data_IF_800956785422
#
_entry.id   IF_800956785422
#
_cell.length_a   1.000
_cell.length_b   1.000
_cell.length_c   1.000
_cell.angle_alpha   90.00
_cell.angle_beta   90.00
_cell.angle_gamma   90.00
#
_symmetry.space_group_name_H-M   'P 1'
#
loop_
_entity.id
_entity.type
_entity.pdbx_description
1 polymer ?
#
# COMPACT_ATOMS: atom_id res chain seq x y z
N UNK A 1 8.31 -15.66 10.98
CA UNK A 1 8.93 -14.60 10.21
C UNK A 1 9.74 -13.67 11.14
N UNK A 2 8.93 -13.75 12.11
CA UNK A 2 9.55 -12.87 13.30
C UNK A 2 11.34 -12.92 13.29
N UNK A 3 11.67 -13.95 13.53
CA UNK A 3 12.93 -14.08 14.32
C UNK A 3 13.86 -14.34 13.46
N UNK A 4 13.51 -14.74 11.79
CA UNK A 4 14.04 -13.66 10.37
C UNK A 4 13.85 -12.27 10.42
N UNK A 5 13.70 -11.25 11.37
CA UNK A 5 13.35 -9.88 11.03
C UNK A 5 12.35 -8.98 10.61
N UNK A 6 11.63 -10.22 9.92
CA UNK A 6 10.72 -10.01 8.79
C UNK A 6 9.02 -9.56 9.49
N UNK A 7 8.79 -8.53 9.68
CA UNK A 7 7.33 -8.18 9.97
C UNK A 7 6.33 -8.68 8.82
N UNK A 8 4.92 -9.11 9.65
CA UNK A 8 4.14 -9.39 8.87
C UNK A 8 2.97 -8.70 9.19
N UNK A 9 1.66 -8.40 8.40
CA UNK A 9 0.56 -7.75 8.13
C UNK A 9 -0.23 -8.18 8.03
N UNK A 10 -1.25 -7.86 8.48
CA UNK A 10 -2.47 -8.28 8.02
C UNK A 10 -3.73 -7.64 7.27
N UNK A 11 -3.51 -7.70 6.04
CA UNK A 11 -3.78 -6.97 4.88
C UNK A 11 -5.69 -7.25 4.65
N UNK A 12 -6.28 -6.05 5.08
CA UNK A 12 -7.57 -5.89 5.20
C UNK A 12 -8.14 -5.02 3.75
N UNK A 13 -9.05 -5.54 2.91
CA UNK A 13 -9.28 -4.47 1.59
C UNK A 13 -9.05 -5.87 0.28
N UNK A 14 -8.88 -5.06 -0.82
CA UNK A 14 -8.43 -5.52 -1.87
C UNK A 14 -9.75 -4.85 -2.51
N UNK A 15 -9.30 -5.30 -4.32
CA UNK A 15 -10.46 -4.70 -5.60
C UNK A 15 -11.94 -5.22 -5.26
N UNK A 16 -12.46 -6.61 -4.17
CA UNK A 16 -13.39 -7.25 -4.34
C UNK A 16 -14.24 -6.92 -2.84
N UNK A 17 -13.57 -5.80 -2.30
CA UNK A 17 -14.09 -5.44 -0.99
C UNK A 17 -14.37 -4.01 -0.46
N UNK A 18 -14.14 -3.78 -1.87
CA UNK A 18 -14.04 -2.24 -1.50
C UNK A 18 -15.16 -1.10 -1.34
N UNK A 19 -16.75 -1.87 -1.01
CA UNK A 19 -18.06 -1.31 -0.89
C UNK A 19 -18.07 -1.30 0.92
N UNK A 20 -17.46 -2.91 1.33
CA UNK A 20 -17.13 -2.12 2.76
C UNK A 20 -16.13 -1.29 2.73
N UNK A 21 -15.37 -0.58 2.61
CA UNK A 21 -15.19 0.69 3.03
C UNK A 21 -15.97 1.97 2.96
N UNK A 22 -16.62 2.13 1.78
CA UNK A 22 -17.69 2.86 1.54
C UNK A 22 -19.18 3.17 3.06
N UNK A 23 -19.15 1.35 3.27
CA UNK A 23 -20.10 1.43 4.38
C UNK A 23 -19.77 1.47 5.58
N UNK A 24 -18.40 1.79 6.05
CA UNK A 24 -17.41 2.96 7.04
C UNK A 24 -18.09 3.85 7.75
N UNK A 25 -19.46 4.43 7.65
CA UNK A 25 -19.72 5.67 6.95
C UNK A 25 -20.47 6.22 8.49
N UNK A 26 -20.27 5.55 9.72
CA UNK A 26 -20.83 5.95 11.11
C UNK A 26 -19.35 6.00 11.87
N UNK A 27 -19.83 6.30 12.84
CA UNK A 27 -18.78 6.02 14.43
C UNK A 27 -18.90 4.66 14.93
N UNK A 28 -19.90 4.24 14.54
CA UNK A 28 -19.65 2.83 15.49
C UNK A 28 -19.46 1.82 14.57
N UNK A 29 -19.31 1.52 12.94
CA UNK A 29 -18.84 1.01 11.98
C UNK A 29 -17.12 1.11 12.08
N UNK A 30 -16.74 2.52 12.12
CA UNK A 30 -15.29 3.27 12.50
C UNK A 30 -14.83 2.06 13.55
N UNK A 31 -15.40 2.77 14.43
CA UNK A 31 -15.16 2.08 15.96
C UNK A 31 -15.23 0.38 15.63
N UNK A 32 -16.14 -0.11 15.39
CA UNK A 32 -15.93 -1.49 15.42
C UNK A 32 -14.66 -2.12 14.32
N UNK A 33 -14.39 -1.73 13.56
CA UNK A 33 -13.48 -1.71 12.13
C UNK A 33 -12.32 -1.77 13.19
N UNK A 34 -11.62 -0.77 13.30
CA UNK A 34 -10.54 -0.30 14.41
C UNK A 34 -10.30 -1.38 15.60
N UNK A 35 -11.31 -1.62 16.06
CA UNK A 35 -11.28 -2.96 17.19
C UNK A 35 -11.04 -4.38 16.65
N UNK A 36 -11.91 -4.52 15.67
CA UNK A 36 -11.57 -5.87 14.95
C UNK A 36 -10.26 -6.00 14.30
N UNK A 37 -10.38 -4.65 13.85
CA UNK A 37 -8.52 -4.84 13.31
C UNK A 37 -7.79 -5.21 14.09
N UNK A 38 -7.33 -4.38 15.37
CA UNK A 38 -6.34 -4.96 16.35
C UNK A 38 -6.22 -6.36 17.17
N UNK A 39 -7.54 -6.49 16.69
CA UNK A 39 -8.19 -8.14 17.29
C UNK A 39 -7.59 -9.69 16.52
N UNK A 40 -7.04 -9.30 14.61
CA UNK A 40 -6.58 -9.70 14.01
C UNK A 40 -4.86 -9.95 14.55
N UNK A 41 -4.43 -8.66 14.74
CA UNK A 41 -3.19 -8.61 15.32
C UNK A 41 -2.76 -9.43 16.38
N UNK A 42 -3.39 -9.33 17.25
CA UNK A 42 -3.90 -10.40 18.26
C UNK A 42 -3.54 -12.07 18.41
N UNK A 43 -4.81 -11.93 17.78
CA UNK A 43 -4.77 -13.33 17.41
C UNK A 43 -3.98 -14.31 16.43
N UNK A 44 -3.61 -13.52 15.53
CA UNK A 44 -2.29 -14.53 14.93
C UNK A 44 -0.86 -13.77 15.19
N UNK A 45 -0.54 -12.99 16.13
CA UNK A 45 0.65 -12.32 16.21
C UNK A 45 1.31 -11.31 15.21
N UNK A 46 0.60 -10.78 14.26
CA UNK A 46 1.33 -9.84 13.64
C UNK A 46 1.71 -8.53 13.55
N UNK A 47 2.61 -8.35 13.11
CA UNK A 47 3.50 -6.72 13.35
C UNK A 47 2.12 -5.65 13.36
N UNK A 48 1.38 -5.42 12.34
CA UNK A 48 0.71 -4.65 12.22
C UNK A 48 -0.46 -4.62 10.89
N UNK A 49 -1.55 -3.70 10.49
CA UNK A 49 -2.23 -3.72 9.76
C UNK A 49 -1.75 -2.67 8.65
N UNK A 50 -2.06 -3.56 7.00
CA UNK A 50 -2.04 -3.29 5.92
C UNK A 50 -3.19 -2.98 5.63
N UNK A 51 -4.17 -2.01 4.92
CA UNK A 51 -5.17 -0.92 4.07
C UNK A 51 -5.55 -0.82 3.35
N UNK A 52 -6.02 -2.04 2.18
CA UNK A 52 -6.15 -2.54 1.32
C UNK A 52 -7.20 -1.68 0.69
N UNK A 53 -7.80 -0.26 0.94
CA UNK A 53 -8.97 0.28 0.56
C UNK A 53 -9.03 0.48 -0.96
N UNK A 54 -9.39 -0.07 -2.17
CA UNK A 54 -8.99 0.29 -3.24
C UNK A 54 -10.35 1.11 -3.45
N UNK A 55 -11.63 1.82 -2.90
CA UNK A 55 -12.87 2.47 -3.24
C UNK A 55 -11.98 3.97 -4.25
N UNK A 56 -12.79 3.99 -5.32
CA UNK A 56 -12.66 5.22 -6.20
C UNK A 56 -14.21 6.29 -6.46
N UNK A 57 -13.70 7.21 -7.22
CA UNK A 57 -14.91 8.15 -7.24
C UNK A 57 -16.12 7.65 -7.49
N UNK A 58 -16.49 6.80 -8.71
CA UNK A 58 -17.88 6.18 -9.25
C UNK A 58 -18.57 5.24 -7.92
N UNK A 59 -17.45 4.46 -6.91
CA UNK A 59 -18.53 3.87 -5.73
C UNK A 59 -18.48 4.54 -4.80
N UNK A 60 -17.87 6.16 -4.65
CA UNK A 60 -18.14 7.06 -3.20
C UNK A 60 -19.16 8.12 -4.23
N UNK A 61 -19.47 8.45 -5.41
CA UNK A 61 -20.80 9.37 -5.25
C UNK A 61 -20.03 10.20 -6.47
N UNK A 62 -18.86 10.13 -7.13
CA UNK A 62 -18.51 11.40 -7.95
C UNK A 62 -17.45 11.80 -7.26
N UNK A 63 -17.01 12.07 -6.05
CA UNK A 63 -15.70 12.42 -5.73
C UNK A 63 -15.30 11.65 -4.28
N UNK A 64 -14.71 10.95 -4.46
CA UNK A 64 -14.10 10.58 -2.96
C UNK A 64 -13.67 10.88 -2.40
N UNK A 65 -12.62 11.32 -2.06
CA UNK A 65 -12.20 12.73 -1.45
C UNK A 65 -13.13 13.53 -0.65
N UNK A 66 -14.31 14.00 -1.11
CA UNK A 66 -15.48 14.84 -0.59
C UNK A 66 -16.26 14.12 0.13
N UNK A 67 -16.98 12.79 -0.05
CA UNK A 67 -17.89 12.33 0.07
C UNK A 67 -17.75 10.54 1.54
N UNK A 68 -15.81 10.59 1.43
CA UNK A 68 -15.50 9.63 2.36
C UNK A 68 -14.17 10.07 2.64
N UNK A 69 -13.61 10.49 2.09
CA UNK A 69 -11.75 10.87 2.92
C UNK A 69 -12.37 11.40 4.61
N UNK A 70 -13.09 12.04 4.86
CA UNK A 70 -13.06 12.24 6.21
C UNK A 70 -13.25 10.83 6.94
N UNK A 71 -13.78 9.97 6.29
CA UNK A 71 -14.27 8.44 7.14
C UNK A 71 -12.87 7.58 6.93
N UNK A 72 -12.37 7.37 5.90
CA UNK A 72 -11.01 6.98 5.98
C UNK A 72 -9.78 7.17 7.27
N UNK A 73 -9.82 8.72 7.09
CA UNK A 73 -9.14 9.31 8.06
C UNK A 73 -9.49 9.04 8.94
N UNK A 74 -10.83 9.02 10.07
CA UNK A 74 -11.41 8.29 11.31
C UNK A 74 -11.10 7.11 11.45
N UNK A 75 -11.14 6.28 10.29
CA UNK A 75 -11.00 4.59 10.53
C UNK A 75 -9.67 4.67 10.96
N UNK A 76 -8.99 4.74 10.50
CA UNK A 76 -7.39 4.47 9.93
C UNK A 76 -6.88 5.33 11.80
N UNK A 77 -7.73 6.36 12.14
CA UNK A 77 -7.57 6.87 13.65
C UNK A 77 -7.63 5.84 14.49
N UNK A 78 -9.34 5.11 14.57
CA UNK A 78 -9.48 4.03 15.42
C UNK A 78 -8.83 2.90 15.10
N UNK A 79 -7.99 2.57 13.90
CA UNK A 79 -6.72 1.10 14.30
C UNK A 79 -5.65 1.77 14.71
N UNK A 80 -5.51 2.65 14.69
CA UNK A 80 -3.90 3.39 15.41
C UNK A 80 -4.72 3.77 17.23
N UNK A 81 -5.32 3.77 17.42
CA UNK A 81 -6.01 3.96 18.54
C UNK A 81 -5.98 2.57 19.42
N UNK A 82 -6.50 1.30 18.79
CA UNK A 82 -6.79 -0.03 19.08
C UNK A 82 -5.62 -0.87 19.00
N UNK A 83 -4.74 -0.56 18.25
CA UNK A 83 -3.50 -1.15 17.94
C UNK A 83 -2.44 -0.36 19.12
N UNK A 84 -2.31 1.03 19.38
CA UNK A 84 -2.09 1.32 20.68
C UNK A 84 -2.22 0.98 21.86
N UNK A 85 -3.13 0.47 21.91
CA UNK A 85 -4.14 -0.03 23.28
C UNK A 85 -3.93 -1.44 23.46
N UNK A 86 -2.90 -1.79 22.47
CA UNK A 86 -2.79 -3.45 23.03
C UNK A 86 -1.99 -3.63 23.60
N UNK A 87 -1.73 -4.57 24.83
CA UNK A 87 -0.65 -5.13 25.50
C UNK A 87 0.70 -5.89 24.73
N UNK A 88 2.01 -4.44 25.07
CA UNK A 88 3.38 -5.12 24.48
C UNK A 88 4.92 -4.90 25.20
N UNK A 89 5.35 -5.63 25.25
CA UNK A 89 6.67 -4.92 25.93
C UNK A 89 7.07 -4.20 25.83
N UNK A 90 7.69 -3.07 26.76
CA UNK A 90 8.45 -1.86 26.05
C UNK A 90 9.24 -1.63 25.06
N UNK A 91 10.63 -3.07 24.59
CA UNK A 91 11.39 -3.15 24.18
C UNK A 91 10.33 -3.70 22.45
N UNK A 92 9.87 -4.11 22.46
CA UNK A 92 8.51 -4.42 20.88
C UNK A 92 8.34 -3.20 19.87
N UNK A 93 8.65 -3.39 18.92
CA UNK A 93 8.03 -1.70 17.79
C UNK A 93 6.75 -1.89 18.14
N UNK A 94 6.49 -0.62 17.90
CA UNK A 94 4.77 0.24 17.67
C UNK A 94 4.34 -0.88 17.00
N UNK A 95 3.14 -1.27 17.07
CA UNK A 95 2.51 -2.21 15.45
C UNK A 95 2.18 -0.97 14.68
N UNK A 96 2.59 -1.07 13.29
CA UNK A 96 2.30 0.03 12.23
C UNK A 96 1.02 -0.67 11.25
N UNK A 97 0.66 0.66 10.81
CA UNK A 97 -0.34 0.57 9.70
C UNK A 97 -0.18 1.18 8.23
N UNK A 98 -0.09 0.65 7.27
CA UNK A 98 0.18 0.45 5.94
C UNK A 98 -0.95 0.99 4.79
N UNK A 99 -1.06 1.62 4.11
CA UNK A 99 -1.93 1.98 3.37
C UNK A 99 -1.94 2.29 1.48
N UNK A 100 -2.57 1.42 0.96
CA UNK A 100 -2.16 1.32 -0.35
C UNK A 100 -3.04 2.14 -0.95
N UNK A 101 -2.47 2.83 -2.34
CA UNK A 101 -2.68 3.78 -2.98
C UNK A 101 -2.90 3.90 -4.44
N UNK A 102 -3.71 4.67 -5.50
CA UNK A 102 -3.36 4.36 -6.27
C UNK A 102 -2.53 5.29 -6.55
N UNK A 103 -1.36 4.93 -7.95
CA UNK A 103 -0.32 6.05 -8.64
C UNK A 103 -1.01 6.84 -9.06
N UNK A 104 -2.37 7.39 -9.60
CA UNK A 104 -2.91 8.53 -10.37
C UNK A 104 -3.63 9.48 -9.23
N UNK A 105 -3.63 9.53 -7.85
CA UNK A 105 -3.96 9.82 -7.06
C UNK A 105 -3.57 11.08 -6.42
N UNK A 106 -2.64 11.66 -7.54
CA UNK A 106 -1.84 12.91 -6.94
C UNK A 106 -2.03 13.97 -8.53
N UNK A 107 -2.88 12.72 -9.42
CA UNK A 107 -3.03 13.65 -10.79
C UNK A 107 -4.00 14.53 -11.00
N UNK A 108 -3.94 15.29 -12.12
CA UNK A 108 -4.63 16.97 -11.88
C UNK A 108 -6.02 16.09 -12.26
N UNK A 109 -6.31 15.00 -13.15
CA UNK A 109 -7.85 14.69 -13.15
C UNK A 109 -8.56 13.46 -11.85
N UNK A 110 -7.63 13.24 -10.92
CA UNK A 110 -8.11 12.68 -9.52
C UNK A 110 -9.15 12.58 -9.15
N UNK A 111 -9.97 13.29 -9.89
CA UNK A 111 -11.46 13.58 -9.44
C UNK A 111 -12.28 13.52 -10.22
N UNK A 112 -12.20 12.84 -11.47
CA UNK A 112 -13.41 12.47 -12.29
C UNK A 112 -13.94 11.51 -11.54
N UNK A 113 -15.04 12.42 -12.08
CA UNK A 113 -16.35 11.36 -11.18
C UNK A 113 -16.57 10.08 -11.72
N UNK A 114 -16.04 9.81 -13.06
CA UNK A 114 -16.17 8.15 -13.91
C UNK A 114 -15.36 7.48 -13.37
N UNK A 115 -14.09 8.13 -12.73
CA UNK A 115 -13.43 7.32 -12.09
C UNK A 115 -13.60 5.65 -11.02
N UNK A 116 -12.97 4.63 -11.49
CA UNK A 116 -13.59 3.78 -10.62
C UNK A 116 -12.32 3.21 -9.65
N UNK A 117 -10.96 3.45 -10.24
CA UNK A 117 -10.04 3.02 -9.40
C UNK A 117 -9.01 4.35 -9.34
N UNK A 118 -9.66 5.44 -8.93
CA UNK A 118 -9.17 6.51 -9.36
C UNK A 118 -9.94 7.54 -8.10
N UNK A 119 -9.01 8.19 -7.58
CA UNK A 119 -9.42 9.00 -6.51
C UNK A 119 -8.18 10.30 -6.28
N UNK A 120 -8.75 11.51 -5.12
CA UNK A 120 -7.36 12.58 -5.29
C UNK A 120 -7.36 12.20 -3.65
N UNK A 121 -5.86 11.81 -3.81
CA UNK A 121 -5.34 11.52 -2.68
C UNK A 121 -5.35 12.63 -1.31
N UNK A 122 -6.00 12.03 0.17
CA UNK A 122 -6.18 12.61 1.49
C UNK A 122 -5.01 12.90 2.01
N UNK A 123 -4.00 14.03 2.28
CA UNK A 123 -2.57 14.15 3.02
C UNK A 123 -2.71 13.70 4.56
N UNK A 124 -3.99 13.87 4.99
CA UNK A 124 -4.44 13.03 6.45
C UNK A 124 -4.05 11.30 6.60
N UNK A 125 -4.00 11.17 5.29
CA UNK A 125 -3.93 9.54 5.26
C UNK A 125 -2.62 9.31 5.82
N UNK A 126 -1.61 10.34 4.51
CA UNK A 126 -0.21 9.76 5.02
C UNK A 126 0.30 10.39 6.32
N UNK A 127 0.01 11.22 7.17
CA UNK A 127 -0.24 11.64 8.66
C UNK A 127 -0.81 9.97 9.48
N UNK A 128 -1.73 9.10 9.10
CA UNK A 128 -2.14 8.52 9.76
C UNK A 128 -1.99 6.84 10.00
N UNK A 129 -0.57 6.77 8.99
CA UNK A 129 0.04 5.91 8.45
C UNK A 129 1.27 5.53 8.78
N UNK A 130 2.42 4.70 8.82
CA UNK A 130 3.44 4.52 8.68
C UNK A 130 4.18 4.31 7.46
N UNK A 131 3.42 3.72 6.52
CA UNK A 131 3.64 3.34 4.89
C UNK A 131 2.74 3.94 4.05
N UNK A 132 2.83 4.32 3.34
CA UNK A 132 1.91 4.30 1.86
C UNK A 132 2.46 3.92 0.82
N UNK A 133 1.67 2.94 0.14
CA UNK A 133 2.53 2.16 -0.80
C UNK A 133 1.63 2.38 -2.11
N UNK A 134 2.51 2.84 -3.22
CA UNK A 134 2.11 3.22 -4.47
C UNK A 134 2.20 2.05 -5.52
N UNK A 135 0.65 1.98 -5.77
CA UNK A 135 0.28 0.60 -6.61
C UNK A 135 0.24 0.56 -7.79
N UNK A 136 2.01 0.34 -8.09
CA UNK A 136 1.69 0.46 -10.05
C UNK A 136 1.53 -1.13 -10.81
N UNK A 137 1.05 -2.14 -9.94
CA UNK A 137 0.31 -3.20 -10.79
C UNK A 137 -0.70 -3.13 -11.56
N UNK A 138 -0.84 -2.04 -12.00
CA UNK A 138 -2.15 -1.57 -12.75
C UNK A 138 -1.76 -0.70 -13.77
N UNK A 139 -0.43 -0.57 -14.22
CA UNK A 139 -0.08 0.43 -15.07
C UNK A 139 -0.50 0.36 -16.96
N UNK A 140 -1.29 1.03 -17.03
CA UNK A 140 -1.66 0.75 -19.17
C UNK A 140 -0.40 0.86 -19.89
N UNK A 141 0.84 1.60 -19.67
CA UNK A 141 1.69 1.54 -20.25
C UNK A 141 3.26 0.70 -19.66
N UNK A 142 4.38 0.25 -20.28
CA UNK A 142 5.58 0.02 -19.58
C UNK A 142 6.36 0.99 -18.71
N UNK A 143 6.45 2.53 -19.89
CA UNK A 143 6.59 4.02 -19.47
C UNK A 143 6.05 4.21 -18.19
N UNK A 144 4.89 3.88 -18.06
CA UNK A 144 4.52 4.61 -16.62
C UNK A 144 5.17 3.88 -15.60
N UNK A 145 6.07 3.01 -15.58
CA UNK A 145 6.78 2.90 -14.37
C UNK A 145 7.69 3.31 -14.16
N UNK A 146 8.25 4.47 -15.25
CA UNK A 146 9.65 5.14 -15.68
C UNK A 146 9.36 6.45 -15.37
N UNK A 147 8.20 6.87 -15.53
CA UNK A 147 7.39 8.15 -15.38
C UNK A 147 7.26 8.01 -13.90
N UNK A 148 6.47 7.70 -13.23
CA UNK A 148 6.03 7.47 -11.23
C UNK A 148 7.73 7.32 -11.13
N UNK A 149 8.50 7.23 -10.88
CA UNK A 149 10.20 6.61 -10.48
C UNK A 149 10.96 7.84 -10.66
N UNK A 150 10.56 8.82 -12.04
CA UNK A 150 11.62 9.59 -12.27
C UNK A 150 10.86 10.84 -12.18
N UNK A 151 9.52 10.98 -12.28
CA UNK A 151 9.23 12.16 -11.75
C UNK A 151 7.91 12.20 -10.86
N UNK A 152 6.90 11.57 -10.91
CA UNK A 152 5.43 11.76 -10.05
C UNK A 152 6.23 11.23 -8.99
N UNK A 153 7.06 10.60 -8.48
CA UNK A 153 7.15 10.16 -6.94
C UNK A 153 7.89 11.68 -6.49
N UNK A 154 8.91 12.08 -7.52
CA UNK A 154 9.99 12.75 -6.73
C UNK A 154 9.13 14.61 -7.04
N UNK A 155 8.36 14.50 -7.65
CA UNK A 155 7.66 16.05 -7.74
C UNK A 155 6.10 16.18 -7.42
N UNK A 156 5.18 15.07 -6.99
CA UNK A 156 3.95 14.93 -6.84
C UNK A 156 3.75 14.25 -5.20
N UNK A 157 4.19 13.53 -5.00
CA UNK A 157 4.12 12.34 -4.19
C UNK A 157 5.12 12.84 -2.79
N UNK A 158 6.17 13.31 -3.12
CA UNK A 158 6.94 13.65 -2.05
C UNK A 158 6.64 15.21 -1.22
N UNK A 159 6.14 15.65 -1.96
CA UNK A 159 5.07 16.87 -1.55
C UNK A 159 3.99 16.77 -0.98
N UNK A 160 3.27 15.68 -0.91
CA UNK A 160 1.87 15.13 -0.15
C UNK A 160 2.35 14.15 1.22
N UNK A 161 3.52 13.39 1.10
CA UNK A 161 3.71 12.32 2.20
C UNK A 161 5.35 12.61 2.04
N UNK A 162 5.71 11.85 3.36
CA UNK A 162 6.73 12.29 3.51
C UNK A 162 7.97 11.26 2.77
N UNK A 163 8.80 11.26 2.13
CA UNK A 163 9.61 10.38 1.01
C UNK A 163 9.94 9.36 2.18
N UNK A 164 10.17 8.91 3.11
CA UNK A 164 10.47 7.95 3.99
C UNK A 164 9.59 7.06 4.33
N UNK A 165 8.22 7.27 3.84
CA UNK A 165 7.14 6.68 4.02
C UNK A 165 6.71 6.17 2.66
N UNK A 166 7.23 6.54 1.72
CA UNK A 166 6.51 5.82 0.37
C UNK A 166 7.61 4.60 0.22
N UNK A 167 6.48 3.97 -0.28
CA UNK A 167 6.74 2.59 -0.34
C UNK A 167 6.65 2.25 -2.10
N UNK A 168 7.70 1.88 -3.04
CA UNK A 168 7.36 1.45 -4.43
C UNK A 168 7.18 0.28 -5.04
N UNK A 169 5.49 0.40 -4.85
CA UNK A 169 4.86 -0.95 -5.54
C UNK A 169 4.86 -1.67 -6.89
N UNK A 170 5.64 -2.25 -7.19
CA UNK A 170 5.53 -3.39 -8.45
C UNK A 170 4.47 -4.48 -8.64
N UNK A 171 4.65 -5.13 -9.22
CA UNK A 171 4.44 -6.95 -9.68
C UNK A 171 5.22 -7.38 -10.65
N UNK A 172 4.99 -8.85 -10.71
CA UNK A 172 4.98 -10.02 -11.52
C UNK A 172 4.24 -10.20 -12.69
N UNK A 173 4.26 -11.08 -13.02
CA UNK A 173 3.32 -11.57 -14.32
C UNK A 173 2.48 -11.34 -15.27
N UNK A 174 1.47 -11.83 -16.04
CA UNK A 174 0.66 -11.01 -16.40
C UNK A 174 -0.84 -10.39 -16.63
N UNK A 175 -1.86 -9.71 -16.68
CA UNK A 175 -2.92 -10.06 -16.58
C UNK A 175 -3.75 -11.27 -17.08
N UNK A 176 -4.23 -11.81 -16.05
CA UNK A 176 -5.02 -13.53 -16.56
C UNK A 176 -4.02 -14.09 -15.16
N UNK A 177 -2.95 -13.81 -14.79
CA UNK A 177 -2.29 -14.93 -14.25
C UNK A 177 -2.80 -15.01 -12.88
N UNK A 178 -2.95 -15.47 -11.84
CA UNK A 178 -2.98 -15.48 -10.30
C UNK A 178 -1.83 -15.07 -9.36
N UNK A 179 -2.50 -13.95 -8.93
CA UNK A 179 -1.81 -13.28 -8.15
C UNK A 179 -0.82 -12.50 -8.56
N UNK A 180 -1.07 -11.94 -9.63
CA UNK A 180 0.18 -11.31 -10.80
C UNK A 180 -0.24 -10.11 -11.04
N UNK A 181 0.28 -9.19 -11.91
CA UNK A 181 -0.45 -7.41 -12.28
C UNK A 181 -1.59 -7.64 -13.03
N UNK A 182 -2.73 -6.79 -12.62
CA UNK A 182 -4.00 -7.05 -12.70
C UNK A 182 -4.65 -6.56 -13.85
N UNK A 183 -3.46 -5.40 -14.09
CA UNK A 183 -4.16 -4.52 -15.66
C UNK A 183 -2.79 -4.19 -16.57
N UNK A 184 -2.82 -4.37 -17.65
CA UNK A 184 -2.24 -3.37 -18.31
C UNK A 184 -0.84 -4.18 -18.51
N UNK A 185 0.00 -3.21 -18.61
CA UNK A 185 1.67 -3.49 -18.53
C UNK A 185 2.19 -4.08 -17.68
N UNK A 186 2.93 -5.45 -17.71
CA UNK A 186 3.82 -5.89 -16.58
C UNK A 186 5.32 -4.94 -16.43
N UNK A 187 6.24 -4.65 -15.20
CA UNK A 187 7.51 -4.18 -14.99
C UNK A 187 8.06 -5.18 -15.83
N UNK A 188 9.17 -4.77 -15.80
CA UNK A 188 10.70 -4.91 -16.33
C UNK A 188 11.27 -5.62 -14.72
N UNK A 189 11.85 -6.16 -15.65
CA UNK A 189 13.32 -7.10 -14.22
C UNK A 189 13.85 -5.25 -13.63
N UNK A 190 14.51 -5.17 -14.78
CA UNK A 190 15.43 -3.44 -14.23
C UNK A 190 14.98 -3.34 -14.15
N UNK A 191 13.12 -2.71 -14.25
CA UNK A 191 12.45 -1.54 -13.29
C UNK A 191 12.08 -1.73 -12.31
N UNK A 192 11.83 -3.26 -11.68
CA UNK A 192 11.85 -3.30 -10.22
C UNK A 192 13.22 -3.47 -9.43
N UNK A 193 14.43 -3.83 -10.12
CA UNK A 193 15.77 -3.61 -9.26
C UNK A 193 15.46 -1.99 -9.21
N UNK A 194 15.34 -1.72 -10.18
CA UNK A 194 15.38 0.21 -9.79
C UNK A 194 14.53 0.62 -8.75
N UNK A 195 12.98 -0.19 -8.52
CA UNK A 195 12.49 0.20 -7.72
C UNK A 195 12.54 -0.06 -5.84
N UNK A 196 13.68 -1.25 -6.16
CA UNK A 196 14.07 -1.85 -5.13
C UNK A 196 15.67 -0.59 -4.59
N UNK A 197 16.35 -0.36 -5.12
CA UNK A 197 17.47 0.23 -5.48
C UNK A 197 17.35 2.03 -4.73
N UNK A 198 16.40 2.46 -5.84
CA UNK A 198 15.55 3.61 -5.18
C UNK A 198 14.95 3.84 -3.77
N UNK A 199 13.67 2.75 -4.14
CA UNK A 199 13.17 2.34 -2.58
C UNK A 199 13.58 2.63 -1.02
N UNK A 200 15.37 1.74 -1.55
CA UNK A 200 16.23 1.40 0.22
C UNK A 200 16.80 2.92 -0.10
N UNK A 201 17.56 3.34 -1.04
CA UNK A 201 18.47 4.59 -1.03
C UNK A 201 17.40 6.06 -0.67
N UNK A 202 16.51 6.27 -1.75
CA UNK A 202 15.69 7.31 -1.47
C UNK A 202 14.52 7.53 -0.68
N UNK A 203 13.72 6.34 -0.92
CA UNK A 203 12.25 6.39 -0.25
C UNK A 203 12.40 5.61 0.94
N UNK A 204 11.14 4.72 1.29
CA UNK A 204 10.94 4.18 2.22
C UNK A 204 10.54 2.40 2.22
N UNK A 205 10.68 2.13 0.50
CA UNK A 205 11.18 1.04 0.58
C UNK A 205 10.64 0.75 -0.84
N UNK A 206 10.22 -0.73 -1.22
CA UNK A 206 9.50 -1.37 -2.28
C UNK A 206 9.00 -2.36 -1.69
N UNK A 207 7.68 -2.53 -2.65
CA UNK A 207 6.25 -3.99 -2.40
C UNK A 207 6.70 -4.32 -4.02
N UNK A 208 6.43 -5.96 -3.90
CA UNK A 208 6.32 -7.01 -4.87
C UNK A 208 5.08 -7.88 -4.92
N UNK A 209 4.04 -7.47 -5.62
CA UNK A 209 3.05 -7.62 -6.15
C UNK A 209 3.01 -8.97 -7.05
N UNK A 210 2.85 -10.48 -6.42
CA UNK A 210 3.44 -10.73 -5.40
C UNK A 210 4.45 -11.76 -5.36
N UNK A 211 4.73 -12.01 -4.00
CA UNK A 211 6.12 -12.77 -3.61
C UNK A 211 5.82 -14.00 -3.76
N UNK A 212 4.50 -14.68 -4.36
CA UNK A 212 4.56 -16.37 -4.04
C UNK A 212 4.03 -16.23 -5.34
N UNK A 213 3.52 -15.13 -6.70
CA UNK A 213 3.47 -15.61 -8.08
C UNK A 213 4.89 -15.33 -8.28
N UNK A 214 5.84 -14.76 -8.04
CA UNK A 214 6.86 -14.64 -8.46
C UNK A 214 7.64 -16.09 -8.32
N UNK A 215 7.30 -16.76 -6.66
CA UNK A 215 7.95 -18.28 -6.60
C UNK A 215 7.24 -19.40 -7.24
N UNK A 216 6.25 -19.22 -7.91
CA UNK A 216 5.30 -20.09 -9.03
C UNK A 216 6.22 -20.01 -9.94
N UNK A 217 5.72 -18.91 -10.34
CA UNK A 217 5.72 -18.60 -11.82
C UNK A 217 7.62 -18.59 -12.60
N UNK A 218 8.32 -18.09 -11.47
CA UNK A 218 9.67 -17.46 -11.49
C UNK A 218 10.60 -18.02 -10.71
N UNK A 219 10.09 -19.16 -9.40
CA UNK A 219 11.03 -19.91 -8.54
C UNK A 219 11.76 -18.82 -7.54
N UNK A 220 10.97 -17.69 -7.28
CA UNK A 220 11.76 -16.32 -6.35
C UNK A 220 12.74 -15.31 -7.10
N UNK A 221 13.22 -15.74 -8.38
CA UNK A 221 14.19 -15.03 -9.03
C UNK A 221 13.94 -13.59 -9.44
N UNK A 222 13.03 -12.98 -9.14
CA UNK A 222 12.21 -11.52 -9.12
C UNK A 222 12.68 -10.92 -7.58
N UNK A 223 12.04 -11.50 -6.79
CA UNK A 223 12.06 -11.80 -5.12
C UNK A 223 13.88 -10.87 -5.26
N UNK A 224 14.49 -12.12 -5.27
CA UNK A 224 16.14 -12.13 -5.14
C UNK A 224 16.78 -11.55 -5.59
N UNK A 225 16.23 -10.60 -7.04
CA UNK A 225 17.46 -9.60 -7.98
C UNK A 225 16.78 -7.87 -7.32
N UNK A 226 15.59 -8.29 -6.66
CA UNK A 226 14.95 -6.88 -6.00
C UNK A 226 15.73 -6.80 -4.79
N UNK A 227 15.91 -7.68 -3.85
CA UNK A 227 16.71 -7.80 -2.43
C UNK A 227 17.97 -7.50 -2.85
N UNK A 228 18.74 -8.08 -3.76
CA UNK A 228 20.37 -7.91 -3.91
C UNK A 228 20.57 -6.11 -4.39
N UNK A 229 19.19 -6.01 -5.40
CA UNK A 229 19.38 -4.34 -5.82
C UNK A 229 19.12 -2.80 -4.48
N UNK A 230 18.12 -3.46 -3.80
CA UNK A 230 17.94 -2.72 -2.74
C UNK A 230 18.81 -3.11 -1.38
N UNK A 231 19.45 -3.83 -1.54
CA UNK A 231 20.36 -4.34 -0.06
C UNK A 231 19.95 -4.86 1.06
N UNK A 232 18.47 -5.55 1.07
CA UNK A 232 17.43 -6.12 2.00
C UNK A 232 18.06 -7.10 2.14
N UNK A 233 18.09 -6.99 3.51
CA UNK A 233 18.55 -8.67 4.39
C UNK A 233 20.42 -8.81 4.19
N UNK A 234 21.31 -7.50 3.72
CA UNK A 234 23.00 -7.61 3.70
C UNK A 234 22.48 -6.14 4.63
N UNK A 235 22.23 -5.21 4.73
CA UNK A 235 22.86 -4.13 5.18
C UNK A 235 21.03 -3.94 6.21
N UNK A 236 21.44 -4.30 7.67
CA UNK A 236 20.68 -4.55 8.69
C UNK A 236 21.15 -3.14 9.37
N UNK A 237 19.98 -2.35 9.64
CA UNK A 237 20.57 -0.68 10.36
C UNK A 237 20.70 -0.69 11.67
#
# INVERSE_FOLDING_TARGET
>A
MQKKCVQQYASIGGATERANFIALNTSEKIATFGKTAATLVTKFGFDGIDVDDESGNTLAGGNWNANTGSNVVAYLQSIRKELGALPRNASEPEYKITWDEFPTSLSANCNASSGDYQRCFDPRIGQAVDQVNIMMYNSALSSDYDTLLNSTIPTLWTQSVSYTKLVLGGCVGKPGDEGACSYGASPSSSQLSKYASDGATKYGGTMLWTGSADYVMNKGTTMTSMGQAGGYGIVLP
#
